data_IF_805871011720
#
_entry.id   IF_805871011720
#
_cell.length_a   1.000
_cell.length_b   1.000
_cell.length_c   1.000
_cell.angle_alpha   90.00
_cell.angle_beta   90.00
_cell.angle_gamma   90.00
#
_symmetry.space_group_name_H-M   'P 1'
#
loop_
_entity.id
_entity.type
_entity.pdbx_description
1 polymer ?
#
# COMPACT_ATOMS: atom_id res chain seq x y z
N UNK A 1 -2.06 7.86 6.36
CA UNK A 1 -1.57 6.68 6.69
C UNK A 1 -2.75 5.37 6.11
N UNK A 2 -2.62 4.30 5.27
CA UNK A 2 -3.77 3.59 4.98
C UNK A 2 -3.46 2.33 5.36
N UNK A 3 -4.41 1.30 5.26
CA UNK A 3 -4.86 -0.47 6.51
C UNK A 3 -4.90 -0.83 5.00
N UNK A 4 -4.85 -1.99 4.61
CA UNK A 4 -4.55 -2.74 3.29
C UNK A 4 -4.84 -4.02 4.08
N UNK A 5 -5.87 -4.86 4.09
CA UNK A 5 -5.85 -6.20 4.09
C UNK A 5 -5.63 -7.09 3.23
N UNK A 6 -4.73 -7.61 3.37
CA UNK A 6 -4.20 -8.82 2.41
C UNK A 6 -5.08 -10.57 2.56
N UNK A 7 -5.54 -10.66 1.07
CA UNK A 7 -5.85 -12.26 1.15
C UNK A 7 -4.72 -13.15 2.42
N UNK A 8 -5.67 -14.38 2.94
CA UNK A 8 -4.95 -15.17 4.43
C UNK A 8 -4.11 -15.98 3.71
N UNK A 9 -4.30 -16.26 2.62
CA UNK A 9 -3.56 -17.24 1.72
C UNK A 9 -2.09 -16.56 0.95
N UNK A 10 -1.95 -15.42 1.33
CA UNK A 10 -0.77 -14.70 0.59
C UNK A 10 0.61 -14.74 1.14
N UNK A 11 1.58 -15.48 1.04
CA UNK A 11 2.36 -16.04 1.81
C UNK A 11 3.86 -15.41 1.87
N UNK A 12 3.98 -14.30 1.19
CA UNK A 12 4.91 -13.22 0.80
C UNK A 12 5.05 -12.19 1.45
N UNK A 13 4.72 -12.38 2.78
CA UNK A 13 4.55 -10.82 3.30
C UNK A 13 6.00 -10.29 4.01
N UNK A 14 7.22 -11.10 3.69
CA UNK A 14 8.48 -10.30 3.44
C UNK A 14 8.91 -9.19 2.61
N UNK A 15 8.32 -9.97 1.42
CA UNK A 15 8.05 -8.40 0.08
C UNK A 15 7.21 -7.32 0.29
N UNK A 16 6.64 -7.52 1.65
CA UNK A 16 5.11 -6.44 1.50
C UNK A 16 6.23 -5.38 2.66
N UNK A 17 6.47 -5.73 4.04
CA UNK A 17 7.08 -5.56 4.60
C UNK A 17 8.27 -4.82 4.36
N UNK A 18 8.57 -3.87 5.49
CA UNK A 18 10.10 -2.57 5.54
C UNK A 18 9.57 -1.39 4.68
N UNK A 19 10.76 -1.25 4.19
CA UNK A 19 10.53 0.05 3.21
C UNK A 19 10.99 0.07 1.76
N UNK A 20 10.08 0.67 0.84
CA UNK A 20 10.05 0.58 -0.14
C UNK A 20 10.34 2.19 -0.75
N UNK A 21 11.37 2.16 -1.27
CA UNK A 21 12.16 3.55 -1.97
C UNK A 21 11.19 3.68 -3.65
N UNK A 22 10.91 4.64 -3.97
CA UNK A 22 10.06 4.74 -5.14
C UNK A 22 11.20 4.98 -6.59
N UNK A 23 12.40 5.53 -5.88
CA UNK A 23 13.06 5.10 -7.04
C UNK A 23 13.35 3.53 -7.53
N UNK A 24 13.06 2.82 -6.46
CA UNK A 24 13.42 1.26 -6.97
C UNK A 24 12.44 0.50 -7.96
N UNK A 25 11.01 1.18 -7.64
CA UNK A 25 9.87 1.00 -8.13
C UNK A 25 9.09 1.47 -9.41
N UNK A 26 9.58 3.25 -9.60
CA UNK A 26 9.02 4.21 -10.31
C UNK A 26 10.40 3.85 -11.46
N UNK A 27 9.47 3.35 -12.74
CA UNK A 27 10.30 3.50 -14.19
C UNK A 27 10.91 4.81 -14.66
N UNK A 28 10.75 6.15 -14.30
CA UNK A 28 11.00 7.57 -14.30
C UNK A 28 10.39 8.28 -13.23
N UNK A 29 10.74 8.04 -11.90
CA UNK A 29 10.78 8.76 -10.82
C UNK A 29 11.44 10.56 -11.19
N UNK A 30 10.25 11.16 -10.93
CA UNK A 30 10.72 13.20 -10.74
C UNK A 30 11.27 13.24 -9.47
N UNK A 31 12.25 14.35 -9.61
CA UNK A 31 13.44 14.35 -8.67
C UNK A 31 12.91 14.20 -7.07
N UNK A 32 11.78 14.91 -7.35
CA UNK A 32 10.95 14.56 -5.88
C UNK A 32 10.58 13.41 -5.03
N UNK A 33 10.32 12.71 -6.24
CA UNK A 33 10.30 11.19 -6.03
C UNK A 33 11.22 10.27 -5.34
N UNK A 34 12.54 10.70 -6.43
CA UNK A 34 13.63 10.16 -6.01
C UNK A 34 14.15 9.57 -4.44
N UNK A 35 13.71 10.34 -3.64
CA UNK A 35 13.90 10.90 -2.10
C UNK A 35 13.06 9.97 -1.29
N UNK A 36 11.32 9.72 -1.82
CA UNK A 36 10.26 9.44 -1.56
C UNK A 36 10.29 7.57 -0.96
N UNK A 37 9.81 7.19 0.14
CA UNK A 37 9.72 5.93 0.03
C UNK A 37 8.35 5.50 1.32
N UNK A 38 7.69 4.90 0.77
CA UNK A 38 6.53 3.77 1.54
C UNK A 38 7.01 3.19 2.31
N UNK A 39 6.27 2.78 3.15
CA UNK A 39 6.66 2.11 5.20
C UNK A 39 5.69 1.57 5.29
N UNK A 40 5.63 0.02 5.47
CA UNK A 40 4.62 -0.93 5.40
C UNK A 40 5.09 -1.50 7.02
N UNK A 41 4.42 -1.60 7.64
CA UNK A 41 4.42 -2.34 8.96
C UNK A 41 2.99 -3.60 9.59
N UNK A 42 3.42 -4.31 10.29
CA UNK A 42 2.00 -4.96 11.09
C UNK A 42 1.01 -3.97 11.31
N UNK A 43 -0.09 -4.18 11.30
CA UNK A 43 -1.52 -3.81 12.00
C UNK A 43 -1.43 -4.65 13.20
N UNK A 44 -1.69 -3.83 14.31
CA UNK A 44 -2.33 -4.77 15.08
C UNK A 44 -3.22 -5.09 15.48
N UNK A 45 -5.10 -4.35 14.82
CA UNK A 45 -5.89 -5.01 14.81
C UNK A 45 -5.95 -6.05 14.06
N UNK A 46 -6.88 -6.88 14.51
CA UNK A 46 -6.44 -8.50 14.30
C UNK A 46 -7.80 -8.21 13.54
N UNK A 47 -8.83 -7.69 13.28
CA UNK A 47 -9.83 -7.29 12.57
C UNK A 47 -10.61 -6.01 11.98
N UNK A 48 -10.71 -5.94 10.87
CA UNK A 48 -11.75 -4.97 9.93
C UNK A 48 -12.69 -4.18 10.76
N UNK A 49 -13.62 -4.74 11.75
CA UNK A 49 -14.56 -4.48 12.88
C UNK A 49 -13.60 -3.63 13.82
N UNK A 50 -12.54 -3.77 14.47
CA UNK A 50 -11.81 -3.02 15.47
C UNK A 50 -11.09 -2.04 14.56
N UNK A 51 -10.92 -2.09 13.38
CA UNK A 51 -10.18 -0.63 12.69
C UNK A 51 -11.46 0.07 12.59
N UNK A 52 -12.44 -0.32 11.97
CA UNK A 52 -13.54 0.87 11.72
C UNK A 52 -14.24 1.27 13.52
N UNK A 53 -14.28 0.61 14.66
CA UNK A 53 -14.44 1.14 16.12
C UNK A 53 -13.47 1.88 16.39
N UNK A 54 -12.00 1.95 15.86
CA UNK A 54 -10.94 2.98 16.25
C UNK A 54 -11.06 4.25 15.12
N UNK A 55 -12.49 4.79 14.54
CA UNK A 55 -12.46 5.83 13.54
C UNK A 55 -11.68 5.30 12.01
N UNK A 56 -11.55 4.07 11.61
CA UNK A 56 -11.03 4.44 10.23
C UNK A 56 -12.37 3.82 9.44
N UNK A 57 -12.05 4.80 8.21
CA UNK A 57 -13.33 4.31 7.23
C UNK A 57 -12.31 3.27 6.09
N UNK A 58 -13.92 2.19 5.83
CA UNK A 58 -13.34 1.16 5.43
C UNK A 58 -13.96 1.28 3.70
N UNK A 59 -12.86 1.08 3.09
CA UNK A 59 -13.32 1.20 1.28
C UNK A 59 -12.83 0.24 0.53
N UNK A 60 -14.21 -0.20 -0.07
CA UNK A 60 -14.02 -1.07 -1.13
C UNK A 60 -12.82 -0.99 -1.81
N UNK A 61 -12.20 -1.75 -2.29
CA UNK A 61 -10.79 -1.17 -3.47
C UNK A 61 -11.35 -2.04 -4.45
N UNK A 62 -11.99 -1.12 -5.44
CA UNK A 62 -12.49 -1.22 -6.97
C UNK A 62 -11.68 -1.47 -7.90
N UNK A 63 -11.95 -2.26 -8.78
CA UNK A 63 -10.92 -2.74 -10.02
C UNK A 63 -10.22 -1.24 -11.25
N UNK A 64 -11.31 -0.44 -11.35
CA UNK A 64 -11.68 0.34 -12.02
C UNK A 64 -10.62 1.71 -11.49
N UNK A 65 -10.42 1.62 -10.34
CA UNK A 65 -9.53 2.89 -9.75
C UNK A 65 -8.04 2.49 -10.77
N UNK A 66 -7.64 1.35 -11.01
CA UNK A 66 -6.29 1.03 -11.81
C UNK A 66 -6.32 1.27 -12.93
N UNK A 67 -7.86 2.14 -13.71
CA UNK A 67 -7.69 2.00 -14.88
C UNK A 67 -6.47 2.81 -15.23
N UNK A 68 -5.92 3.12 -16.48
CA UNK A 68 -4.98 3.83 -16.60
C UNK A 68 -3.38 4.26 -15.76
N UNK A 69 -3.69 3.28 -15.00
CA UNK A 69 -2.37 3.08 -13.88
C UNK A 69 -1.40 2.74 -14.69
N UNK A 70 -0.25 3.00 -14.42
CA UNK A 70 1.36 2.28 -15.34
C UNK A 70 2.31 3.00 -14.53
N UNK A 71 3.27 1.76 -14.12
CA UNK A 71 4.73 2.09 -13.66
C UNK A 71 5.41 3.26 -14.02
N UNK A 72 4.99 4.18 -15.10
CA UNK A 72 5.67 5.19 -16.49
C UNK A 72 5.54 6.35 -15.05
N UNK A 73 4.71 6.71 -14.40
CA UNK A 73 4.17 8.01 -13.93
C UNK A 73 4.20 8.51 -14.83
N UNK A 74 3.65 8.36 -15.74
CA UNK A 74 3.38 9.27 -16.95
C UNK A 74 2.53 10.96 -17.25
#
# INVERSE_FOLDING_TARGET
>A
MVIIEVDRDFDRFDDLLGMHSWSKFLLRPTEEELDKSSKVFYCAYNSGRLVEKSGWKRVTIEEHWFNGWNKNNS
#
